data_IF_333025528226
#
_entry.id   IF_333025528226
#
_cell.length_a   1.000
_cell.length_b   1.000
_cell.length_c   1.000
_cell.angle_alpha   90.00
_cell.angle_beta   90.00
_cell.angle_gamma   90.00
#
_symmetry.space_group_name_H-M   'P 1'
#
loop_
_entity.id
_entity.type
_entity.pdbx_description
1 polymer ?
#
# COMPACT_ATOMS: atom_id res chain seq x y z
N UNK A 1 -17.31 14.92 8.82
CA UNK A 1 -15.73 15.36 9.71
C UNK A 1 -14.54 15.18 8.48
N UNK A 2 -13.72 16.05 8.75
CA UNK A 2 -12.89 16.25 7.55
C UNK A 2 -11.76 15.13 8.21
N UNK A 3 -11.33 14.70 6.92
CA UNK A 3 -9.89 13.89 7.11
C UNK A 3 -8.46 14.62 7.35
N UNK A 4 -8.45 14.09 8.51
CA UNK A 4 -6.88 15.23 8.96
C UNK A 4 -5.78 14.34 8.67
N UNK A 5 -5.87 13.31 7.91
CA UNK A 5 -4.43 12.12 7.68
C UNK A 5 -3.66 13.08 6.59
N UNK A 6 -2.47 13.16 6.46
CA UNK A 6 -1.39 13.82 5.75
C UNK A 6 -1.15 12.90 5.08
N UNK A 7 -1.38 12.52 3.99
CA UNK A 7 -0.78 12.14 2.86
C UNK A 7 1.05 12.00 2.45
N UNK A 8 1.59 10.76 1.48
CA UNK A 8 2.95 11.12 1.15
C UNK A 8 2.93 11.96 -0.08
N UNK A 9 3.55 12.78 0.18
CA UNK A 9 3.78 14.19 -0.58
C UNK A 9 3.83 13.22 -2.28
N UNK A 10 3.42 14.06 -3.58
CA UNK A 10 3.99 13.55 -4.56
C UNK A 10 5.60 13.62 -4.86
N UNK A 11 6.15 12.60 -5.20
CA UNK A 11 7.69 12.39 -5.14
C UNK A 11 8.32 12.03 -4.32
N UNK A 12 7.57 11.69 -3.20
CA UNK A 12 8.35 10.77 -2.22
C UNK A 12 8.66 9.59 -2.17
N UNK A 13 9.79 9.07 -1.87
CA UNK A 13 10.52 7.64 -2.35
C UNK A 13 10.04 6.62 -1.35
N UNK A 14 9.94 5.54 -1.85
CA UNK A 14 10.02 4.31 -0.76
C UNK A 14 10.78 3.24 -1.07
N UNK A 15 11.88 2.81 -0.41
CA UNK A 15 12.53 2.27 -0.41
C UNK A 15 12.26 0.31 -0.57
N UNK A 16 11.94 -0.24 -1.05
CA UNK A 16 11.72 -1.28 -1.21
C UNK A 16 12.72 -2.36 -1.31
N UNK A 17 13.89 -1.89 -2.18
CA UNK A 17 15.37 -3.05 -1.92
C UNK A 17 16.15 -2.20 -1.75
N UNK A 18 17.53 -2.48 -2.44
CA UNK A 18 18.53 -1.27 -2.15
C UNK A 18 18.82 -0.92 -3.75
N UNK A 19 18.18 -1.36 -4.71
CA UNK A 19 18.06 -1.00 -6.25
C UNK A 19 16.96 -0.24 -6.32
N UNK A 20 15.77 -0.73 -5.97
CA UNK A 20 14.00 -0.55 -6.00
C UNK A 20 13.86 0.41 -5.35
N UNK A 21 13.38 2.04 -5.83
CA UNK A 21 13.04 2.87 -5.33
C UNK A 21 11.24 3.07 -5.74
N UNK A 22 10.41 3.16 -4.92
CA UNK A 22 9.12 3.50 -5.44
C UNK A 22 8.70 5.15 -5.01
N UNK A 23 8.48 5.97 -6.37
CA UNK A 23 8.34 6.89 -6.19
C UNK A 23 6.74 7.22 -6.21
N UNK A 24 6.34 7.99 -4.99
CA UNK A 24 4.84 8.18 -4.95
C UNK A 24 4.66 9.11 -6.25
N UNK A 25 3.40 9.21 -7.36
CA UNK A 25 3.03 9.92 -8.68
C UNK A 25 1.75 10.85 -8.13
N UNK A 26 0.36 9.91 -7.62
CA UNK A 26 -0.42 10.39 -6.89
C UNK A 26 -1.05 9.54 -5.70
N UNK A 27 -2.11 10.66 -5.50
CA UNK A 27 -2.91 9.97 -4.16
C UNK A 27 -4.56 9.42 -5.11
N UNK A 28 -4.19 8.75 -5.04
CA UNK A 28 -6.15 7.75 -5.18
C UNK A 28 -7.68 7.61 -4.57
N UNK A 29 -6.98 7.39 -3.56
CA UNK A 29 -8.12 7.54 -2.60
C UNK A 29 -7.86 6.78 -1.10
N UNK A 30 -8.54 6.99 -0.54
CA UNK A 30 -8.44 6.40 1.13
C UNK A 30 -9.81 5.64 1.22
N UNK A 31 -9.77 4.96 2.60
CA UNK A 31 -10.30 4.35 2.70
C UNK A 31 -10.28 4.47 4.52
N UNK A 32 -10.80 4.23 5.47
CA UNK A 32 -10.58 4.13 6.64
C UNK A 32 -9.45 3.71 7.35
N UNK A 33 -8.77 2.79 6.77
CA UNK A 33 -7.76 2.33 7.66
C UNK A 33 -6.75 2.79 6.43
N UNK A 34 -6.60 3.36 5.64
CA UNK A 34 -5.68 3.65 4.56
C UNK A 34 -6.05 4.61 3.28
N UNK A 35 -4.82 4.91 3.07
CA UNK A 35 -4.58 5.84 2.04
C UNK A 35 -4.03 5.01 0.70
N UNK A 36 -4.34 5.15 -0.67
CA UNK A 36 -3.79 4.45 -1.77
C UNK A 36 -3.14 5.52 -2.50
N UNK A 37 -2.09 5.20 -3.00
CA UNK A 37 -1.56 6.24 -4.28
C UNK A 37 -1.16 5.20 -5.21
N UNK A 38 -1.00 6.20 -6.31
CA UNK A 38 -0.46 5.62 -7.85
C UNK A 38 1.58 5.60 -7.63
N UNK A 39 1.87 4.77 -7.85
CA UNK A 39 3.21 4.74 -7.82
C UNK A 39 3.89 4.20 -9.26
N UNK A 40 5.23 4.69 -9.09
CA UNK A 40 6.01 3.61 -10.30
C UNK A 40 7.22 3.20 -9.48
N UNK A 41 7.67 2.62 -10.01
CA UNK A 41 9.88 2.13 -9.90
C UNK A 41 9.70 1.58 -11.17
N UNK A 42 11.10 1.39 -11.47
CA UNK A 42 11.98 0.58 -12.23
C UNK A 42 12.87 -0.65 -11.49
N UNK A 43 12.78 -1.77 -12.27
CA UNK A 43 13.17 -3.02 -11.65
C UNK A 43 14.43 -2.75 -11.88
N UNK A 44 15.38 -4.47 -11.54
CA UNK A 44 16.78 -3.94 -11.77
C UNK A 44 17.06 -4.34 -13.18
N UNK A 45 16.11 -4.61 -14.03
CA UNK A 45 16.75 -4.40 -15.35
C UNK A 45 16.49 -3.06 -16.10
N UNK A 46 15.77 -2.05 -15.18
CA UNK A 46 15.29 -0.65 -15.64
C UNK A 46 13.96 -0.72 -16.47
N UNK A 47 13.00 -1.94 -16.33
CA UNK A 47 12.01 -1.46 -16.87
C UNK A 47 11.09 -1.05 -15.55
N UNK A 48 10.06 0.05 -16.16
CA UNK A 48 9.46 0.79 -15.22
C UNK A 48 8.21 0.11 -15.34
N UNK A 49 7.60 0.12 -14.20
CA UNK A 49 6.54 -0.82 -13.67
C UNK A 49 5.24 0.48 -12.88
N UNK A 50 4.37 0.56 -13.24
CA UNK A 50 3.47 1.67 -12.37
C UNK A 50 2.34 -0.04 -11.40
N UNK A 51 2.16 0.49 -10.47
CA UNK A 51 1.76 -0.15 -9.05
C UNK A 51 0.60 1.12 -8.09
N UNK A 52 0.08 0.00 -7.78
CA UNK A 52 -1.24 1.09 -6.80
C UNK A 52 -0.04 0.89 -5.25
N UNK A 53 0.35 1.85 -4.56
CA UNK A 53 0.62 0.98 -3.03
C UNK A 53 -0.35 1.87 -2.09
N UNK A 54 -0.82 0.68 -1.13
CA UNK A 54 -1.88 0.91 -0.17
C UNK A 54 -0.92 1.44 1.05
N UNK A 55 -1.38 2.11 1.83
CA UNK A 55 -0.30 2.41 2.80
C UNK A 55 -1.70 2.39 4.05
N UNK A 56 -0.97 1.17 5.06
CA UNK A 56 -1.99 1.39 6.28
C UNK A 56 -2.08 2.50 6.86
N UNK A 57 -2.72 3.69 7.21
CA UNK A 57 -3.08 4.88 8.13
C UNK A 57 -4.23 4.74 8.56
N UNK A 58 -4.67 4.47 9.78
CA UNK A 58 -6.07 4.32 10.24
C UNK A 58 -6.64 5.72 10.32
N UNK A 59 -7.97 6.66 10.21
CA UNK A 59 -8.19 7.99 10.46
C UNK A 59 -8.47 7.98 11.75
N UNK A 60 -9.18 6.84 12.65
CA UNK A 60 -9.31 6.55 13.81
C UNK A 60 -8.19 7.17 14.90
N UNK A 61 -7.28 6.82 14.81
CA UNK A 61 -6.56 6.46 16.01
C UNK A 61 -5.61 8.18 15.65
N UNK A 62 -5.47 8.96 14.94
CA UNK A 62 -5.54 10.67 14.97
C UNK A 62 -3.28 10.38 14.87
N UNK A 63 -3.26 9.80 14.01
CA UNK A 63 -1.73 9.15 13.77
C UNK A 63 -1.40 10.94 12.91
N UNK A 64 -0.03 11.25 13.22
CA UNK A 64 0.71 12.55 12.41
C UNK A 64 1.89 11.68 11.88
N UNK A 65 2.23 12.51 10.82
CA UNK A 65 3.19 12.02 9.76
C UNK A 65 4.43 13.21 10.37
N UNK A 66 5.05 12.59 10.03
CA UNK A 66 6.71 13.05 10.47
C UNK A 66 7.25 14.00 9.06
N UNK A 67 8.52 14.51 9.06
CA UNK A 67 9.33 15.12 7.93
C UNK A 67 9.78 14.24 7.49
N UNK A 68 10.09 13.00 8.22
CA UNK A 68 11.00 11.92 7.13
C UNK A 68 9.99 10.62 6.71
N UNK A 69 8.15 11.54 6.54
CA UNK A 69 7.34 10.67 6.42
C UNK A 69 6.89 9.24 7.21
N UNK A 70 7.41 8.94 8.55
CA UNK A 70 7.29 8.14 9.21
C UNK A 70 5.56 8.36 10.49
N UNK A 71 5.02 7.33 10.52
CA UNK A 71 4.00 7.78 11.32
C UNK A 71 4.20 7.89 12.75
N UNK A 72 3.34 8.47 13.20
CA UNK A 72 3.79 9.12 14.93
C UNK A 72 2.47 8.31 15.27
N UNK A 73 2.48 8.10 16.83
CA UNK A 73 1.31 7.25 17.24
C UNK A 73 1.35 8.04 18.54
N UNK A 74 -0.03 8.29 19.19
CA UNK A 74 0.28 8.68 20.97
C UNK A 74 0.48 7.46 22.03
N UNK A 75 1.06 7.89 23.05
CA UNK A 75 1.55 6.74 24.14
C UNK A 75 0.20 6.23 24.66
N UNK A 76 0.33 4.95 24.68
CA UNK A 76 -0.69 3.84 24.86
C UNK A 76 -1.39 3.17 23.60
N UNK A 77 -1.28 3.74 22.66
CA UNK A 77 -1.96 3.63 21.63
C UNK A 77 -1.05 2.34 20.43
N UNK A 78 -0.25 2.22 20.85
CA UNK A 78 1.09 1.32 20.28
C UNK A 78 0.22 -0.06 19.89
N UNK A 79 -0.12 -0.63 20.82
CA UNK A 79 -0.59 -1.97 20.73
C UNK A 79 -1.58 -1.79 19.80
N UNK A 80 -2.61 -1.45 20.03
CA UNK A 80 -3.71 -0.73 18.89
C UNK A 80 -3.47 -0.29 17.43
N UNK A 81 -1.87 -0.34 16.85
CA UNK A 81 -1.69 -0.02 15.77
C UNK A 81 -1.08 -0.92 15.29
N UNK A 82 -0.03 -1.80 16.05
CA UNK A 82 -0.02 -2.94 16.04
C UNK A 82 0.00 -4.03 15.29
N UNK A 83 -2.00 -4.37 16.10
CA UNK A 83 -2.93 -5.29 15.81
C UNK A 83 -3.98 -4.53 14.63
N UNK A 84 -3.94 -3.53 14.21
CA UNK A 84 -3.92 -3.06 12.91
C UNK A 84 -3.50 -3.24 11.83
N UNK A 85 -2.19 -2.63 11.84
CA UNK A 85 -1.11 -3.15 10.85
C UNK A 85 -1.50 -4.91 10.55
N UNK A 86 -1.38 -5.72 11.75
CA UNK A 86 -1.36 -6.98 11.39
C UNK A 86 -2.75 -7.48 10.77
N UNK A 87 -3.82 -7.25 11.21
CA UNK A 87 -5.18 -7.25 10.45
C UNK A 87 -5.04 -7.00 8.94
N UNK A 88 -4.47 -5.79 8.50
CA UNK A 88 -4.29 -5.21 7.12
C UNK A 88 -3.62 -6.27 6.60
N UNK A 89 -2.42 -7.14 6.68
CA UNK A 89 -2.04 -7.76 6.23
C UNK A 89 -2.51 -9.04 5.77
N UNK A 90 -3.42 -9.88 6.86
CA UNK A 90 -4.26 -10.43 6.67
C UNK A 90 -5.41 -10.25 6.28
N UNK A 91 -5.81 -9.70 6.24
CA UNK A 91 -7.14 -9.46 5.01
C UNK A 91 -6.60 -9.16 3.65
N UNK A 92 -5.49 -8.85 3.23
CA UNK A 92 -4.80 -8.46 2.42
C UNK A 92 -4.92 -10.27 1.97
N UNK A 93 -3.86 -10.88 2.58
CA UNK A 93 -3.28 -12.05 2.44
C UNK A 93 -4.84 -13.02 1.79
N UNK A 94 -5.74 -12.91 2.56
CA UNK A 94 -6.99 -13.98 2.32
C UNK A 94 -7.69 -14.20 1.25
N UNK A 95 -7.67 -12.14 0.76
CA UNK A 95 -8.38 -11.83 -0.09
C UNK A 95 -7.58 -12.22 -1.70
N UNK A 96 -6.19 -12.32 -1.48
CA UNK A 96 -5.28 -13.27 -2.30
C UNK A 96 -5.47 -13.89 -2.64
N UNK A 97 -5.72 -15.58 -1.63
CA UNK A 97 -5.75 -16.93 -1.64
C UNK A 97 -7.28 -17.07 -1.98
N UNK A 98 -8.69 -16.03 -1.87
CA UNK A 98 -9.65 -16.46 -2.38
C UNK A 98 -9.53 -16.37 -3.64
N UNK A 99 -9.44 -15.44 -4.23
CA UNK A 99 -8.59 -14.99 -5.80
C UNK A 99 -8.44 -16.28 -6.51
N UNK A 100 -7.37 -16.78 -5.93
CA UNK A 100 -5.85 -17.74 -6.32
C UNK A 100 -7.14 -18.72 -6.82
N UNK A 101 -7.64 -19.50 -5.49
CA UNK A 101 -8.82 -20.44 -4.97
C UNK A 101 -9.82 -20.60 -6.36
N UNK A 102 -10.63 -19.26 -6.35
CA UNK A 102 -11.54 -19.21 -7.52
C UNK A 102 -10.82 -19.20 -8.85
N UNK A 103 -10.07 -19.10 -9.41
CA UNK A 103 -9.09 -18.69 -10.56
C UNK A 103 -9.19 -17.54 -11.17
N UNK A 104 -9.69 -16.26 -10.44
CA UNK A 104 -9.74 -14.93 -10.53
C UNK A 104 -8.18 -14.03 -10.87
N UNK A 105 -6.95 -14.64 -9.96
CA UNK A 105 -6.22 -14.24 -10.09
C UNK A 105 -4.71 -15.31 -10.50
N UNK A 106 -4.23 -14.80 -11.76
CA UNK A 106 -3.01 -16.03 -11.82
C UNK A 106 -1.81 -15.99 -11.04
N UNK A 107 -1.05 -16.90 -10.28
CA UNK A 107 -0.15 -16.83 -9.49
C UNK A 107 1.04 -16.23 -10.15
N UNK A 108 0.74 -15.68 -11.67
CA UNK A 108 2.10 -14.77 -12.26
C UNK A 108 1.68 -13.69 -12.20
N UNK A 109 0.49 -13.45 -12.32
CA UNK A 109 -0.19 -11.84 -12.18
C UNK A 109 -0.13 -11.21 -10.65
N UNK A 110 0.53 -10.52 -10.60
CA UNK A 110 0.05 -9.23 -9.15
C UNK A 110 0.95 -10.40 -7.60
N UNK A 111 1.99 -10.43 -7.60
CA UNK A 111 2.33 -10.74 -6.31
C UNK A 111 2.18 -9.62 -5.71
N UNK A 112 1.34 -9.32 -4.45
CA UNK A 112 1.60 -8.39 -3.96
C UNK A 112 3.11 -8.56 -3.12
N UNK A 113 3.68 -7.44 -2.53
CA UNK A 113 4.57 -7.37 -1.72
C UNK A 113 4.02 -6.38 -0.69
N UNK A 114 4.60 -7.09 0.65
CA UNK A 114 4.55 -5.88 1.90
C UNK A 114 5.98 -5.25 2.64
N UNK A 115 5.66 -3.99 2.49
CA UNK A 115 6.91 -3.21 2.22
C UNK A 115 6.21 -2.66 3.74
N UNK A 116 7.36 -3.13 4.86
CA UNK A 116 7.65 -2.43 6.20
C UNK A 116 8.08 -1.24 6.26
N UNK A 117 7.93 0.21 7.05
CA UNK A 117 8.49 1.44 6.28
C UNK A 117 8.30 2.18 7.10
N UNK A 118 8.20 3.56 6.88
CA UNK A 118 7.84 4.93 8.19
C UNK A 118 6.66 4.45 9.06
N UNK A 119 7.17 3.47 9.97
CA UNK A 119 6.53 2.88 11.00
C UNK A 119 5.21 2.39 10.59
N UNK A 120 5.08 2.21 9.23
CA UNK A 120 3.52 1.17 9.32
C UNK A 120 3.92 0.03 8.14
N UNK A 121 2.44 -0.08 7.09
CA UNK A 121 2.68 -0.99 6.29
C UNK A 121 2.41 -1.06 5.46
N UNK A 122 2.57 -1.12 4.21
CA UNK A 122 2.55 -0.82 2.72
C UNK A 122 2.02 -2.21 1.88
N UNK A 123 1.29 -2.34 1.40
CA UNK A 123 0.96 -3.44 0.00
C UNK A 123 1.00 -3.27 -1.01
N UNK A 124 2.15 -3.34 -2.16
CA UNK A 124 2.49 -2.99 -3.56
C UNK A 124 1.69 -4.10 -4.05
N UNK A 125 0.69 -3.04 -5.30
CA UNK A 125 -0.19 -4.65 -6.03
C UNK A 125 0.09 -3.74 -7.26
N UNK A 126 0.97 -4.55 -7.71
CA UNK A 126 1.53 -4.68 -9.04
C UNK A 126 0.06 -4.68 -10.20
N UNK A 127 0.23 -3.49 -11.14
CA UNK A 127 -0.98 -3.37 -12.35
C UNK A 127 -0.16 -3.63 -13.35
N UNK A 128 -0.87 -5.24 -14.24
CA UNK A 128 -0.35 -5.39 -15.15
C UNK A 128 -1.07 -4.67 -16.39
N UNK A 129 -0.58 -4.39 -17.39
CA UNK A 129 -0.85 -2.60 -17.86
C UNK A 129 -1.40 -3.61 -19.27
N UNK A 130 -1.10 -4.83 -19.39
CA UNK A 130 -2.00 -5.40 -20.55
C UNK A 130 -3.10 -6.47 -19.72
N UNK A 131 -3.69 -5.81 -18.70
CA UNK A 131 -4.90 -6.39 -18.15
C UNK A 131 -5.48 -6.48 -17.80
N UNK A 132 -6.63 -5.59 -18.41
CA UNK A 132 -7.56 -4.51 -17.95
C UNK A 132 -8.60 -5.25 -17.10
N UNK A 133 -9.44 -6.59 -17.14
CA UNK A 133 -9.53 -7.52 -15.96
C UNK A 133 -9.40 -7.26 -14.91
N UNK A 134 -7.65 -7.63 -14.92
CA UNK A 134 -7.19 -7.54 -13.46
C UNK A 134 -7.20 -6.18 -12.71
N UNK A 135 -7.13 -5.06 -13.25
CA UNK A 135 -6.78 -3.77 -12.93
C UNK A 135 -8.42 -3.73 -12.57
N UNK A 136 -9.89 -3.94 -13.26
CA UNK A 136 -10.72 -3.84 -12.71
C UNK A 136 -10.99 -4.25 -11.40
N UNK A 137 -10.70 -5.80 -11.28
CA UNK A 137 -10.80 -6.36 -9.82
C UNK A 137 -10.12 -5.87 -8.65
N UNK A 138 -8.86 -4.90 -8.83
CA UNK A 138 -8.52 -4.33 -7.94
C UNK A 138 -9.15 -2.93 -7.67
N UNK A 139 -9.69 -2.06 -8.54
CA UNK A 139 -10.24 -1.25 -8.21
C UNK A 139 -11.72 -1.30 -7.49
N UNK A 140 -12.32 -2.61 -7.77
CA UNK A 140 -13.55 -2.87 -6.88
C UNK A 140 -13.35 -2.96 -5.54
N UNK A 141 -12.48 -3.23 -5.28
CA UNK A 141 -11.87 -3.12 -3.48
C UNK A 141 -11.50 -2.18 -2.92
#
# INVERSE_FOLDING_TARGET
MADNRKALNIGSVIKMSDDINIEIVSEVGRGANCIVYGAVYNDSIGVKHNVRLKECYPAYLLLSRADDNSLSISVGKENEFEDIKEKFIQSYRKNVEIKQTLGLINSTVNPAEIIRKNNTVYILMTLDEGDANVRKMFTAY
#
